data_IF_546501344400
#
_entry.id   IF_546501344400
#
_cell.length_a   1.000
_cell.length_b   1.000
_cell.length_c   1.000
_cell.angle_alpha   90.00
_cell.angle_beta   90.00
_cell.angle_gamma   90.00
#
_symmetry.space_group_name_H-M   'P 1'
#
loop_
_entity.id
_entity.type
_entity.pdbx_description
1 polymer ?
#
# COMPACT_ATOMS: atom_id res chain seq x y z
N UNK A 1 7.05 40.67 -20.38
CA UNK A 1 8.11 39.12 -20.37
C UNK A 1 8.82 39.40 -19.11
N UNK A 2 8.31 39.02 -18.27
CA UNK A 2 9.23 38.75 -16.99
C UNK A 2 8.36 37.98 -15.62
N UNK A 3 7.55 37.44 -15.89
CA UNK A 3 6.52 36.76 -15.02
C UNK A 3 5.98 35.56 -14.95
N UNK A 4 6.41 34.95 -16.42
CA UNK A 4 5.99 33.81 -16.58
C UNK A 4 7.00 32.49 -16.43
N UNK A 5 8.07 32.79 -16.21
CA UNK A 5 9.51 32.17 -16.07
C UNK A 5 9.84 31.66 -14.41
N UNK A 6 8.88 32.06 -13.61
CA UNK A 6 9.28 31.81 -12.33
C UNK A 6 8.17 30.87 -11.22
N UNK A 7 6.95 30.58 -12.41
CA UNK A 7 5.79 29.90 -11.80
C UNK A 7 6.44 27.91 -12.16
N UNK A 8 6.97 28.44 -13.44
CA UNK A 8 7.17 27.16 -13.80
C UNK A 8 8.46 26.15 -13.13
N UNK A 9 9.54 27.18 -12.59
CA UNK A 9 10.87 26.35 -11.70
C UNK A 9 10.42 25.98 -10.66
N UNK A 10 9.42 26.56 -10.20
CA UNK A 10 9.17 25.92 -8.99
C UNK A 10 8.64 25.12 -8.57
N UNK A 11 7.59 24.85 -9.37
CA UNK A 11 6.92 23.33 -9.63
C UNK A 11 7.67 22.03 -9.91
N UNK A 12 8.27 22.60 -10.78
CA UNK A 12 9.54 21.50 -11.49
C UNK A 12 10.68 21.29 -10.35
N UNK A 13 11.18 22.13 -9.59
CA UNK A 13 12.21 22.45 -8.16
C UNK A 13 11.60 21.25 -6.98
N UNK A 14 10.27 21.76 -6.97
CA UNK A 14 9.57 21.37 -5.82
C UNK A 14 9.29 19.51 -6.28
N UNK A 15 9.32 19.33 -7.71
CA UNK A 15 8.91 18.10 -7.67
C UNK A 15 10.52 17.28 -7.97
N UNK A 16 11.09 17.97 -8.20
CA UNK A 16 12.70 17.23 -8.27
C UNK A 16 13.62 17.13 -6.85
N UNK A 17 12.67 18.06 -5.97
CA UNK A 17 13.13 17.71 -4.43
C UNK A 17 12.78 16.81 -3.89
N UNK A 18 11.26 16.29 -4.27
CA UNK A 18 10.72 15.58 -3.56
C UNK A 18 11.19 14.43 -4.15
N UNK A 19 11.95 13.74 -5.12
CA UNK A 19 12.26 12.95 -5.89
C UNK A 19 13.98 12.37 -5.70
N UNK A 20 14.96 13.76 -5.11
CA UNK A 20 15.84 13.41 -5.04
C UNK A 20 16.40 13.37 -3.77
N UNK A 21 16.16 12.05 -3.27
CA UNK A 21 17.27 11.00 -2.77
C UNK A 21 17.70 11.74 -1.67
N UNK A 22 16.44 11.88 -0.08
CA UNK A 22 16.35 11.89 1.25
C UNK A 22 15.50 10.88 1.13
N UNK A 23 15.42 9.85 2.01
CA UNK A 23 14.53 9.00 2.55
C UNK A 23 13.71 9.86 3.78
N UNK A 24 12.78 10.24 3.69
CA UNK A 24 12.06 11.53 4.83
C UNK A 24 11.44 10.55 6.08
N UNK A 25 10.93 9.30 5.15
CA UNK A 25 10.26 8.15 6.03
C UNK A 25 11.21 7.83 7.40
N UNK A 26 12.23 7.53 6.90
CA UNK A 26 13.45 7.20 7.69
C UNK A 26 14.32 8.14 8.40
N UNK A 27 14.54 9.12 8.00
CA UNK A 27 14.49 10.01 8.83
C UNK A 27 13.84 10.62 10.29
N UNK A 28 12.35 10.58 9.55
CA UNK A 28 11.63 10.76 10.59
C UNK A 28 11.22 9.75 11.49
N UNK A 29 11.22 7.97 10.91
CA UNK A 29 11.38 7.50 11.93
C UNK A 29 12.92 7.60 12.86
N UNK A 30 14.06 7.81 12.65
CA UNK A 30 15.16 8.05 13.31
C UNK A 30 14.99 9.03 14.26
N UNK A 31 14.34 10.65 13.92
CA UNK A 31 14.10 11.43 14.79
C UNK A 31 13.25 10.97 16.12
N UNK A 32 12.04 10.54 15.56
CA UNK A 32 11.55 9.98 16.82
C UNK A 32 11.96 8.48 17.83
N UNK A 33 13.07 8.57 17.51
CA UNK A 33 13.83 7.02 18.37
C UNK A 33 14.89 8.09 18.69
N UNK A 34 15.08 9.28 18.31
CA UNK A 34 16.50 9.71 18.85
C UNK A 34 17.44 9.75 18.50
N UNK A 35 17.48 9.22 17.02
CA UNK A 35 18.89 8.92 16.70
C UNK A 35 19.11 9.72 15.33
N UNK A 36 18.88 10.72 15.08
CA UNK A 36 19.11 11.55 14.23
C UNK A 36 19.89 12.73 15.00
N UNK A 37 20.88 13.22 14.02
CA UNK A 37 22.17 14.14 14.45
C UNK A 37 21.36 15.82 14.30
N UNK A 38 21.85 16.46 14.76
CA UNK A 38 21.26 17.82 15.14
C UNK A 38 21.23 18.16 13.98
N UNK A 39 22.34 18.17 12.52
CA UNK A 39 21.69 18.85 11.65
C UNK A 39 20.63 18.18 10.69
N UNK A 40 20.45 16.49 10.97
CA UNK A 40 19.29 16.02 10.31
C UNK A 40 17.52 16.50 10.83
N UNK A 41 17.60 16.95 12.24
CA UNK A 41 16.56 17.54 12.69
C UNK A 41 16.64 18.50 12.48
N UNK A 42 17.37 19.99 11.94
CA UNK A 42 16.93 20.90 11.40
C UNK A 42 16.46 20.78 10.05
N UNK A 43 17.43 20.15 8.80
CA UNK A 43 17.20 19.57 7.68
C UNK A 43 15.43 19.41 7.85
N UNK A 44 14.62 18.04 8.51
CA UNK A 44 13.81 17.40 8.97
C UNK A 44 12.88 18.81 9.33
N UNK A 45 13.58 19.93 10.05
CA UNK A 45 12.34 21.00 10.32
C UNK A 45 12.14 22.01 9.71
N UNK A 46 12.79 22.18 8.92
CA UNK A 46 12.70 22.91 7.14
C UNK A 46 12.38 22.31 5.98
N UNK A 47 12.26 21.16 5.97
CA UNK A 47 11.34 20.14 5.04
C UNK A 47 10.03 19.97 5.62
N UNK A 48 9.77 19.75 6.99
CA UNK A 48 8.17 20.46 7.65
C UNK A 48 7.62 21.74 7.21
N UNK A 49 8.07 22.65 7.44
CA UNK A 49 7.72 23.65 7.42
C UNK A 49 7.86 24.23 5.70
N UNK A 50 8.02 23.77 4.87
CA UNK A 50 8.14 24.06 3.08
C UNK A 50 6.53 23.50 2.97
N UNK A 51 6.15 22.48 2.76
CA UNK A 51 4.52 22.14 2.45
C UNK A 51 3.53 21.99 3.50
N UNK A 52 1.95 21.91 3.97
CA UNK A 52 1.19 21.35 4.68
C UNK A 52 1.39 19.79 4.72
N UNK A 53 1.77 19.50 3.46
CA UNK A 53 1.77 17.85 3.17
C UNK A 53 2.98 16.91 4.27
N UNK A 54 4.26 17.90 4.03
CA UNK A 54 5.00 17.48 4.67
C UNK A 54 5.04 17.29 6.33
N UNK A 55 4.03 18.00 6.66
CA UNK A 55 4.19 18.55 8.13
C UNK A 55 2.55 17.28 8.49
N UNK A 56 1.60 16.89 7.86
CA UNK A 56 0.23 15.91 7.76
C UNK A 56 1.75 14.48 7.63
N UNK A 57 2.61 14.21 6.87
CA UNK A 57 3.45 13.32 7.10
C UNK A 57 4.30 12.75 8.16
N UNK A 58 4.76 13.92 8.35
CA UNK A 58 5.50 13.89 10.13
C UNK A 58 4.43 13.33 10.84
N UNK A 59 3.54 14.01 11.16
CA UNK A 59 2.49 13.84 12.43
C UNK A 59 1.70 12.21 12.02
N UNK A 60 1.49 11.94 10.87
CA UNK A 60 0.80 11.02 10.53
C UNK A 60 1.76 9.59 10.71
N UNK A 61 3.40 9.42 10.40
CA UNK A 61 4.29 8.94 10.99
C UNK A 61 4.26 8.90 12.90
N UNK A 62 4.44 9.97 13.36
CA UNK A 62 4.40 10.13 14.74
C UNK A 62 3.48 9.65 15.22
N UNK A 63 2.14 9.93 14.91
CA UNK A 63 1.14 9.28 15.47
C UNK A 63 0.77 7.28 15.21
N UNK A 64 2.01 6.96 13.85
CA UNK A 64 2.52 5.35 14.20
C UNK A 64 3.24 4.92 14.95
N UNK A 65 3.95 5.90 15.42
CA UNK A 65 5.12 5.70 16.62
C UNK A 65 4.70 5.74 17.94
N UNK A 66 3.80 6.63 18.15
CA UNK A 66 3.24 6.66 19.41
C UNK A 66 2.50 5.37 19.68
N UNK A 67 1.51 5.03 18.87
CA UNK A 67 1.22 3.55 19.18
C UNK A 67 2.24 2.51 19.01
N UNK A 68 3.53 2.05 18.43
CA UNK A 68 4.31 1.59 18.81
C UNK A 68 5.05 1.65 19.70
N UNK A 69 5.05 2.62 20.64
CA UNK A 69 5.56 2.75 22.26
C UNK A 69 4.86 2.41 23.28
N UNK A 70 3.29 2.27 22.90
CA UNK A 70 2.01 2.18 24.10
C UNK A 70 2.48 0.88 23.48
N UNK A 71 2.51 0.39 22.92
CA UNK A 71 2.50 -1.77 22.71
C UNK A 71 3.97 -1.66 23.33
N UNK A 72 5.15 -1.08 23.13
CA UNK A 72 6.50 -1.56 23.90
C UNK A 72 6.08 -0.89 25.53
N UNK A 73 5.35 -0.20 25.55
CA UNK A 73 5.66 -0.33 27.34
C UNK A 73 5.02 -1.13 28.09
N UNK A 74 4.03 -1.93 27.64
CA UNK A 74 3.19 -3.11 28.15
C UNK A 74 4.17 -4.24 27.77
N UNK A 75 4.63 -4.17 27.03
CA UNK A 75 6.04 -5.34 26.83
C UNK A 75 6.81 -4.97 27.49
N UNK A 76 7.42 -4.01 28.14
CA UNK A 76 8.41 -3.57 29.10
C UNK A 76 8.00 -3.80 30.69
N UNK A 77 6.88 -3.15 31.00
CA UNK A 77 6.17 -3.08 32.68
C UNK A 77 5.98 -5.11 32.68
N UNK A 78 6.01 -6.12 32.18
CA UNK A 78 5.77 -7.60 32.01
C UNK A 78 7.16 -8.59 32.59
N UNK A 79 8.82 -6.97 31.83
CA UNK A 79 9.80 -7.75 31.95
C UNK A 79 10.89 -7.42 32.99
N UNK A 80 10.45 -5.78 33.77
CA UNK A 80 11.36 -5.54 34.52
C UNK A 80 11.18 -5.94 35.77
N UNK A 81 9.65 -6.21 35.96
CA UNK A 81 9.09 -7.24 37.30
C UNK A 81 9.32 -8.21 37.91
N UNK A 82 9.97 -9.40 36.66
CA UNK A 82 10.36 -10.64 36.69
C UNK A 82 11.96 -10.36 36.69
N UNK A 83 12.89 -9.59 35.89
CA UNK A 83 14.56 -9.50 36.70
C UNK A 83 14.56 -9.09 37.86
N UNK A 84 13.93 -7.74 37.83
CA UNK A 84 14.25 -7.14 39.57
C UNK A 84 14.07 -8.65 40.70
N UNK A 85 13.10 -9.20 40.53
CA UNK A 85 13.07 -10.35 41.61
C UNK A 85 13.72 -11.90 41.23
N UNK A 86 14.16 -11.90 40.06
CA UNK A 86 15.77 -13.08 39.90
C UNK A 86 16.81 -12.48 40.54
N UNK A 87 17.08 -11.09 40.51
CA UNK A 87 18.52 -10.35 41.20
C UNK A 87 19.12 -10.07 42.50
N UNK A 88 17.84 -9.73 43.31
CA UNK A 88 17.54 -9.94 44.64
C UNK A 88 17.37 -11.32 45.60
N UNK A 89 17.41 -12.60 44.66
CA UNK A 89 17.52 -13.66 45.35
C UNK A 89 19.09 -13.89 45.29
N UNK A 90 19.93 -13.81 44.45
CA UNK A 90 21.26 -14.41 44.42
C UNK A 90 22.05 -13.42 45.07
N UNK A 91 21.62 -12.29 46.16
CA UNK A 91 22.79 -12.02 46.52
C UNK A 91 22.81 -12.18 48.00
N UNK A 92 22.80 -13.11 49.01
CA UNK A 92 22.73 -13.54 50.25
C UNK A 92 23.03 -15.06 49.99
N UNK A 93 24.47 -15.24 49.98
CA UNK A 93 25.34 -16.19 50.77
C UNK A 93 26.39 -16.75 49.80
N UNK A 94 27.31 -16.19 50.32
CA UNK A 94 29.12 -16.51 49.89
C UNK A 94 29.67 -16.62 51.46
N UNK A 95 30.28 -17.24 52.05
CA UNK A 95 31.26 -17.96 52.86
C UNK A 95 31.02 -19.25 53.44
N UNK A 96 32.00 -20.40 52.74
CA UNK A 96 32.06 -21.08 53.44
C UNK A 96 32.33 -22.44 52.87
N UNK A 97 32.43 -22.62 51.19
CA UNK A 97 31.94 -23.89 50.57
C UNK A 97 33.24 -24.08 49.64
N UNK A 98 34.28 -23.21 49.82
CA UNK A 98 35.97 -23.30 48.77
C UNK A 98 36.29 -24.60 48.83
N UNK A 99 36.22 -24.97 49.83
CA UNK A 99 37.21 -26.37 49.82
C UNK A 99 36.43 -27.72 49.25
N UNK A 100 34.76 -27.96 49.40
CA UNK A 100 34.16 -28.68 48.68
C UNK A 100 33.74 -28.83 47.62
N UNK A 101 34.27 -27.71 47.12
CA UNK A 101 34.33 -27.36 45.36
C UNK A 101 35.23 -28.05 44.24
N UNK A 102 36.70 -28.05 45.60
CA UNK A 102 37.28 -28.91 44.35
C UNK A 102 37.30 -30.64 43.81
N UNK A 103 36.25 -31.38 44.92
CA UNK A 103 35.53 -32.98 44.87
C UNK A 103 34.50 -32.16 43.91
N UNK A 104 33.53 -31.84 44.24
CA UNK A 104 32.39 -31.45 42.82
C UNK A 104 33.01 -31.37 42.20
N UNK A 105 33.77 -30.71 41.71
CA UNK A 105 34.29 -30.08 39.80
C UNK A 105 34.40 -31.03 39.33
N UNK A 106 35.36 -32.58 40.01
CA UNK A 106 36.10 -33.70 39.29
C UNK A 106 34.85 -34.90 39.10
N UNK A 107 33.79 -34.62 39.64
CA UNK A 107 32.64 -35.56 39.36
C UNK A 107 31.52 -35.10 38.57
N UNK A 108 31.34 -33.34 38.78
CA UNK A 108 30.75 -32.98 38.10
C UNK A 108 30.63 -32.63 36.25
N UNK A 109 31.50 -32.32 36.21
CA UNK A 109 32.40 -31.64 35.02
C UNK A 109 32.15 -33.21 33.58
N UNK A 110 32.63 -34.58 34.23
CA UNK A 110 32.08 -35.68 33.23
C UNK A 110 30.25 -35.66 33.50
N UNK A 111 30.12 -35.74 34.26
CA UNK A 111 28.30 -35.81 34.12
C UNK A 111 27.69 -34.19 33.45
N UNK A 112 28.20 -33.46 33.07
CA UNK A 112 27.80 -31.99 32.70
C UNK A 112 28.18 -32.79 31.16
N UNK A 113 29.55 -33.12 30.68
CA UNK A 113 29.95 -33.30 29.89
C UNK A 113 29.75 -35.00 28.68
N UNK A 114 28.90 -35.43 29.36
CA UNK A 114 28.44 -37.16 29.41
C UNK A 114 26.97 -36.66 28.78
N UNK A 115 26.55 -35.76 30.27
CA UNK A 115 25.05 -35.27 30.03
C UNK A 115 24.72 -34.29 28.52
N UNK A 116 25.45 -33.33 28.59
CA UNK A 116 25.91 -32.68 27.19
C UNK A 116 25.97 -33.49 25.73
N UNK A 117 27.10 -34.36 25.51
CA UNK A 117 27.13 -35.60 24.53
C UNK A 117 26.19 -36.25 24.59
N UNK A 118 25.16 -36.66 25.73
CA UNK A 118 24.30 -37.38 25.39
C UNK A 118 23.05 -37.32 25.08
N UNK A 119 22.48 -35.88 25.24
CA UNK A 119 21.72 -34.65 24.95
C UNK A 119 21.96 -34.48 23.67
N UNK A 120 22.95 -34.32 23.37
CA UNK A 120 23.46 -33.71 22.10
C UNK A 120 23.05 -34.73 20.57
N UNK A 121 23.89 -36.25 21.37
CA UNK A 121 23.03 -37.52 20.47
C UNK A 121 21.96 -38.18 20.55
N UNK A 122 20.99 -37.80 21.51
CA UNK A 122 19.63 -37.16 21.42
C UNK A 122 19.04 -36.90 20.78
N UNK A 123 19.61 -35.78 20.62
CA UNK A 123 18.61 -34.44 19.86
C UNK A 123 18.92 -34.54 18.38
N UNK A 124 20.27 -35.10 18.19
CA UNK A 124 20.71 -36.06 16.87
C UNK A 124 19.91 -36.70 16.23
N UNK A 125 19.44 -37.67 17.31
CA UNK A 125 18.57 -38.53 16.55
C UNK A 125 17.37 -38.16 16.42
N UNK A 126 16.26 -37.18 17.14
CA UNK A 126 15.35 -35.84 16.75
C UNK A 126 15.23 -35.22 15.43
N UNK A 127 16.52 -35.15 14.47
CA UNK A 127 16.86 -33.74 14.14
C UNK A 127 16.82 -34.79 12.99
N UNK A 128 16.13 -36.15 12.96
CA UNK A 128 16.70 -37.26 11.45
C UNK A 128 15.30 -37.42 10.65
N UNK A 129 14.11 -37.16 11.31
CA UNK A 129 13.14 -36.82 10.71
C UNK A 129 12.88 -35.33 10.38
N UNK A 130 13.32 -34.75 8.71
CA UNK A 130 13.15 -33.33 8.53
C UNK A 130 11.58 -33.69 8.17
N UNK A 131 11.19 -32.49 9.11
CA UNK A 131 10.01 -32.58 8.63
C UNK A 131 9.91 -31.78 6.73
N UNK A 132 9.25 -32.36 6.18
CA UNK A 132 9.40 -31.61 4.68
C UNK A 132 9.10 -29.92 5.39
N UNK A 133 10.80 -29.36 5.36
CA UNK A 133 9.73 -27.64 5.51
C UNK A 133 9.37 -27.44 3.72
N UNK A 134 8.38 -27.94 4.00
CA UNK A 134 7.08 -26.28 3.34
C UNK A 134 7.61 -25.03 3.38
N UNK A 135 8.76 -24.82 2.13
CA UNK A 135 8.84 -23.07 2.13
C UNK A 135 7.81 -22.88 1.95
N UNK A 136 7.19 -22.51 3.10
CA UNK A 136 6.28 -21.39 3.13
C UNK A 136 6.20 -20.42 2.21
N UNK A 137 5.93 -20.02 1.22
CA UNK A 137 6.88 -19.31 -0.07
C UNK A 137 6.40 -17.94 0.99
N UNK A 138 7.22 -17.08 1.31
CA UNK A 138 6.88 -15.85 2.15
C UNK A 138 6.14 -15.00 1.40
N UNK A 139 5.08 -14.94 1.73
CA UNK A 139 4.24 -14.25 1.38
C UNK A 139 4.58 -12.42 1.41
N UNK A 140 5.38 -11.83 0.34
CA UNK A 140 5.66 -10.17 0.11
C UNK A 140 4.58 -9.76 0.37
N UNK A 141 4.92 -8.19 0.86
CA UNK A 141 4.18 -7.06 0.01
C UNK A 141 4.01 -6.81 -1.49
N UNK A 142 3.23 -6.30 -1.77
CA UNK A 142 2.94 -5.81 -3.26
C UNK A 142 3.96 -4.68 -3.44
N UNK A 143 4.02 -4.27 -4.89
CA UNK A 143 4.90 -3.33 -5.50
C UNK A 143 4.79 -3.25 -7.10
N UNK A 144 5.17 -2.14 -7.75
CA UNK A 144 5.41 -1.59 -8.98
C UNK A 144 5.04 -3.00 -10.00
N UNK A 145 4.14 -3.29 -10.50
CA UNK A 145 3.78 -4.74 -11.23
C UNK A 145 2.61 -3.83 -12.38
N UNK A 146 2.70 -4.09 -13.41
CA UNK A 146 1.88 -3.68 -14.42
C UNK A 146 2.45 -4.89 -16.06
N UNK A 147 0.93 -4.87 -16.90
CA UNK A 147 1.08 -5.46 -17.95
C UNK A 147 0.27 -4.00 -19.30
N UNK A 148 1.36 -3.81 -19.69
CA UNK A 148 0.58 -3.13 -21.21
C UNK A 148 0.41 -3.88 -22.38
N UNK A 149 -0.87 -3.69 -22.79
CA UNK A 149 -1.30 -4.10 -23.85
C UNK A 149 -1.64 -2.91 -24.70
N UNK A 150 -0.22 -2.75 -25.86
CA UNK A 150 -0.31 -2.07 -26.82
C UNK A 150 -1.78 -1.96 -27.87
N UNK A 151 -2.12 -0.83 -28.92
CA UNK A 151 -3.36 -0.97 -29.39
C UNK A 151 -2.57 -1.64 -30.86
N UNK A 152 -1.24 -1.96 -31.32
CA UNK A 152 -0.96 -2.86 -32.15
C UNK A 152 -0.63 -4.23 -32.05
N UNK A 153 -1.35 -4.61 -30.68
CA UNK A 153 -1.27 -6.29 -30.10
C UNK A 153 -0.35 -6.52 -29.32
N UNK A 154 1.16 -5.41 -29.16
CA UNK A 154 2.15 -5.88 -28.27
C UNK A 154 1.90 -5.92 -26.65
N UNK A 155 2.39 -6.98 -26.62
CA UNK A 155 2.26 -7.31 -24.74
C UNK A 155 3.65 -6.65 -23.93
N UNK A 156 3.60 -5.74 -23.17
CA UNK A 156 4.69 -5.85 -22.64
C UNK A 156 4.79 -5.69 -20.75
N UNK A 157 5.83 -6.60 -20.86
CA UNK A 157 5.61 -6.81 -19.00
C UNK A 157 6.60 -5.43 -18.09
N UNK A 158 5.64 -4.76 -17.85
CA UNK A 158 6.24 -3.50 -17.17
C UNK A 158 7.17 -3.96 -15.95
N UNK A 159 7.15 -5.22 -15.24
CA UNK A 159 8.17 -5.53 -14.26
C UNK A 159 9.72 -5.80 -14.76
N UNK A 160 9.79 -5.70 -15.61
CA UNK A 160 11.43 -6.63 -16.07
C UNK A 160 11.88 -5.18 -17.49
N UNK A 161 10.37 -4.50 -17.48
CA UNK A 161 11.54 -3.07 -18.61
C UNK A 161 12.69 -2.42 -18.13
N UNK A 162 13.75 -2.03 -18.80
CA UNK A 162 14.41 -0.73 -18.15
C UNK A 162 13.98 0.45 -18.61
N UNK A 163 14.35 1.51 -17.78
CA UNK A 163 14.66 2.83 -18.65
C UNK A 163 14.03 2.53 -20.25
N UNK A 164 13.09 2.73 -21.15
CA UNK A 164 13.02 2.47 -22.10
C UNK A 164 12.03 3.66 -22.96
N UNK A 165 12.17 4.24 -24.26
CA UNK A 165 11.20 4.47 -25.13
C UNK A 165 10.78 2.95 -25.82
N UNK A 166 9.24 2.91 -25.54
CA UNK A 166 8.40 1.85 -26.47
C UNK A 166 7.88 2.90 -27.32
N UNK A 167 7.62 1.98 -28.60
CA UNK A 167 7.33 2.83 -29.82
C UNK A 167 5.87 1.98 -30.27
N UNK A 168 4.58 3.01 -30.17
CA UNK A 168 3.35 1.87 -30.53
C UNK A 168 3.69 1.82 -32.42
N UNK A 169 3.70 0.58 -33.20
CA UNK A 169 4.27 0.53 -34.50
C UNK A 169 3.05 1.39 -35.05
N UNK A 170 1.41 0.73 -34.57
CA UNK A 170 0.52 1.45 -35.65
C UNK A 170 0.52 3.26 -35.92
N UNK A 171 0.68 3.79 -34.51
CA UNK A 171 0.59 4.87 -34.29
C UNK A 171 1.78 6.08 -34.19
N UNK A 172 3.12 5.19 -34.64
CA UNK A 172 4.38 5.52 -34.17
C UNK A 172 5.06 6.79 -33.08
N UNK A 173 3.80 6.43 -32.25
CA UNK A 173 4.08 7.20 -30.73
C UNK A 173 5.08 6.56 -30.09
N UNK A 174 5.75 7.78 -29.20
CA UNK A 174 6.67 7.03 -28.46
C UNK A 174 6.14 7.53 -26.87
N UNK A 175 6.15 6.12 -26.41
CA UNK A 175 6.23 5.94 -24.71
C UNK A 175 7.08 5.99 -24.16
N UNK A 176 7.14 6.99 -22.74
CA UNK A 176 8.73 6.88 -22.31
C UNK A 176 8.09 5.86 -20.84
N UNK A 177 8.91 5.19 -20.34
CA UNK A 177 9.15 3.94 -19.12
C UNK A 177 10.13 5.04 -17.92
N UNK A 178 9.45 5.40 -17.25
CA UNK A 178 10.26 6.00 -16.21
C UNK A 178 10.30 5.27 -15.24
N UNK A 179 11.63 4.42 -14.92
CA UNK A 179 11.87 3.32 -13.93
C UNK A 179 12.15 4.04 -12.03
N UNK A 180 12.68 5.39 -12.14
CA UNK A 180 12.94 5.95 -11.14
C UNK A 180 11.75 5.89 -10.32
N UNK A 181 10.53 6.63 -11.38
CA UNK A 181 9.05 6.71 -10.53
C UNK A 181 7.77 5.73 -10.95
N UNK A 182 8.34 4.30 -11.38
CA UNK A 182 7.55 3.76 -11.71
C UNK A 182 6.17 4.10 -12.75
N UNK A 183 6.52 4.53 -13.33
CA UNK A 183 5.29 4.94 -14.39
C UNK A 183 5.44 5.30 -15.84
N UNK A 184 4.54 4.93 -16.47
CA UNK A 184 4.30 5.12 -17.87
C UNK A 184 4.19 7.11 -18.26
N UNK A 185 4.72 7.39 -18.99
CA UNK A 185 4.07 8.83 -19.84
C UNK A 185 3.88 8.89 -21.17
N UNK A 186 2.96 9.63 -21.54
CA UNK A 186 2.05 9.57 -22.90
C UNK A 186 2.33 11.08 -23.21
N UNK A 187 2.98 11.74 -22.45
CA UNK A 187 2.56 13.75 -22.22
C UNK A 187 3.24 14.41 -23.44
N UNK A 188 4.03 13.40 -24.27
CA UNK A 188 4.63 13.87 -25.39
C UNK A 188 3.68 13.30 -26.73
N UNK A 189 2.52 12.49 -26.52
CA UNK A 189 1.77 12.28 -27.60
C UNK A 189 0.83 13.43 -28.14
N UNK A 190 1.20 13.76 -29.54
CA UNK A 190 0.21 14.82 -30.12
C UNK A 190 -0.02 14.28 -31.30
N UNK A 191 -1.49 14.53 -30.79
CA UNK A 191 -2.49 14.09 -31.78
C UNK A 191 -2.77 14.42 -33.74
N UNK A 192 -1.21 14.32 -34.30
CA UNK A 192 -1.12 14.93 -35.71
C UNK A 192 -1.59 13.96 -36.75
N UNK A 193 -3.16 13.91 -36.57
CA UNK A 193 -3.91 12.63 -37.52
C UNK A 193 -5.27 13.41 -37.91
N UNK A 194 -4.53 14.03 -39.44
CA UNK A 194 -5.61 14.92 -40.30
C UNK A 194 -6.45 13.87 -41.09
N UNK A 195 -6.80 13.00 -40.28
CA UNK A 195 -7.87 12.06 -40.57
C UNK A 195 -8.74 11.57 -39.55
N UNK A 196 -10.19 11.15 -39.26
CA UNK A 196 -10.65 10.69 -38.31
C UNK A 196 -10.38 9.24 -38.96
N UNK A 197 -9.03 8.67 -37.83
CA UNK A 197 -9.02 7.12 -37.40
C UNK A 197 -9.38 6.88 -35.66
N UNK A 198 -10.01 5.80 -35.98
CA UNK A 198 -10.82 5.00 -34.57
C UNK A 198 -9.55 5.24 -33.71
N UNK A 199 -10.17 5.89 -32.64
CA UNK A 199 -9.14 5.95 -31.36
C UNK A 199 -8.64 4.39 -31.15
N UNK A 200 -7.35 4.83 -31.18
CA UNK A 200 -6.12 3.73 -31.02
C UNK A 200 -5.94 3.17 -29.47
N UNK A 201 -6.60 2.31 -28.74
CA UNK A 201 -7.02 2.11 -27.42
C UNK A 201 -5.90 1.26 -27.06
N UNK A 202 -4.70 1.73 -25.49
CA UNK A 202 -3.83 0.93 -25.08
C UNK A 202 -4.78 0.00 -23.37
N UNK A 203 -4.54 -0.42 -22.93
CA UNK A 203 -4.81 -1.57 -21.49
C UNK A 203 -3.76 -1.30 -21.19
N UNK A 204 -4.07 -0.60 -19.57
CA UNK A 204 -2.84 -1.33 -18.36
C UNK A 204 -3.75 -2.35 -17.55
N UNK A 205 -2.92 -3.22 -17.63
CA UNK A 205 -3.43 -4.40 -16.18
C UNK A 205 -2.57 -4.24 -15.13
N UNK A 206 -2.85 -3.98 -14.03
CA UNK A 206 -2.11 -4.01 -12.71
C UNK A 206 -2.57 -5.42 -12.09
N UNK A 207 -2.17 -6.19 -11.93
CA UNK A 207 -2.33 -7.55 -11.28
C UNK A 207 -2.44 -7.44 -9.86
N UNK A 208 -2.80 -8.35 -8.82
CA UNK A 208 -2.60 -8.65 -7.36
C UNK A 208 -1.25 -8.89 -7.07
N UNK A 209 -1.09 -7.90 -6.16
CA UNK A 209 0.59 -7.46 -5.46
C UNK A 209 0.59 -6.26 -6.49
N UNK A 210 -0.18 -5.57 -7.26
CA UNK A 210 0.58 -4.57 -8.52
C UNK A 210 0.07 -3.45 -7.70
N UNK A 211 1.35 -2.76 -8.23
CA UNK A 211 0.27 -1.41 -8.26
C UNK A 211 1.33 -0.16 -9.20
N UNK A 212 0.68 1.16 -10.20
CA UNK A 212 1.34 1.11 -10.93
C UNK A 212 0.91 2.59 -11.44
N UNK A 213 1.66 3.70 -11.71
CA UNK A 213 1.30 4.96 -12.05
C UNK A 213 1.34 5.42 -13.54
N UNK A 214 0.92 6.32 -14.37
CA UNK A 214 0.54 6.35 -15.75
C UNK A 214 0.36 8.06 -15.70
N UNK A 215 1.05 8.39 -16.64
CA UNK A 215 0.46 9.95 -17.23
C UNK A 215 -0.23 9.56 -18.48
N UNK A 216 -1.29 10.06 -18.50
CA UNK A 216 -1.76 10.52 -19.39
C UNK A 216 -1.59 11.50 -21.13
N UNK A 217 -1.85 11.29 -22.11
CA UNK A 217 -1.62 12.35 -23.06
C UNK A 217 -2.07 14.04 -22.90
N UNK A 218 -2.86 14.02 -21.53
CA UNK A 218 -3.87 15.14 -21.73
C UNK A 218 -2.69 16.16 -20.25
N UNK A 219 -1.62 15.15 -19.37
CA UNK A 219 -0.66 14.88 -18.33
C UNK A 219 -1.49 14.78 -17.58
N UNK A 220 -2.76 14.10 -17.10
CA UNK A 220 -3.26 13.50 -16.09
C UNK A 220 -2.94 12.21 -15.82
N UNK A 221 -2.57 12.30 -14.33
CA UNK A 221 -1.85 11.77 -13.43
C UNK A 221 -2.64 10.37 -13.00
N UNK A 222 -2.49 9.21 -13.24
CA UNK A 222 -3.54 8.06 -12.83
C UNK A 222 -2.48 6.90 -12.03
N UNK A 223 -2.67 6.66 -10.66
CA UNK A 223 -2.48 5.86 -9.64
C UNK A 223 -3.24 4.71 -9.86
N UNK A 224 -2.79 3.53 -10.13
CA UNK A 224 -3.37 2.23 -10.49
C UNK A 224 -3.26 1.30 -9.56
N UNK A 225 -4.41 1.11 -8.47
CA UNK A 225 -4.39 -0.16 -7.25
C UNK A 225 -4.22 -1.70 -7.86
N UNK A 226 -3.90 -2.54 -6.86
CA UNK A 226 -3.81 -3.79 -7.47
C UNK A 226 -5.19 -4.45 -7.82
N UNK A 227 -5.15 -5.43 -8.66
CA UNK A 227 -6.47 -6.13 -9.20
C UNK A 227 -6.95 -4.61 -10.18
N UNK A 228 -6.27 -4.46 -11.34
CA UNK A 228 -6.81 -2.87 -11.59
C UNK A 228 -6.54 -2.83 -12.98
N UNK A 229 -7.27 -2.35 -14.07
CA UNK A 229 -7.21 -2.31 -15.51
C UNK A 229 -8.32 -1.11 -15.98
N UNK A 230 -7.24 -0.66 -16.77
CA UNK A 230 -7.87 0.93 -17.43
C UNK A 230 -7.51 0.96 -18.78
N UNK A 231 -8.42 0.74 -19.96
CA UNK A 231 -8.37 1.34 -20.90
C UNK A 231 -8.44 2.84 -21.40
N UNK A 232 -7.70 3.35 -22.33
CA UNK A 232 -7.38 4.59 -22.39
C UNK A 232 -6.43 4.52 -24.08
N UNK A 233 -7.28 5.98 -24.41
CA UNK A 233 -6.53 6.23 -26.13
C UNK A 233 -5.32 6.77 -26.08
N UNK A 234 -4.39 6.61 -27.03
CA UNK A 234 -3.51 7.00 -26.77
C UNK A 234 -3.09 8.66 -27.25
N UNK A 235 -4.24 9.01 -27.90
CA UNK A 235 -4.60 11.03 -27.62
C UNK A 235 -6.19 10.38 -27.58
N UNK A 236 -6.42 11.78 -26.59
CA UNK A 236 -7.45 11.98 -26.19
C UNK A 236 -8.45 13.05 -27.92
N UNK A 237 -9.67 12.81 -27.42
CA UNK A 237 -10.37 13.13 -28.76
C UNK A 237 -10.40 14.57 -28.76
N UNK A 238 -11.01 15.39 -29.31
CA UNK A 238 -11.64 16.79 -29.59
C UNK A 238 -12.95 17.11 -28.69
N UNK A 239 -13.64 16.45 -28.66
CA UNK A 239 -14.77 16.68 -27.45
C UNK A 239 -15.04 15.78 -26.21
N UNK A 240 -13.96 14.65 -26.10
CA UNK A 240 -14.21 14.38 -24.82
C UNK A 240 -13.03 13.49 -24.44
N UNK A 241 -12.58 13.15 -23.23
CA UNK A 241 -11.43 12.37 -22.65
C UNK A 241 -11.85 11.37 -21.72
N UNK A 242 -12.27 10.25 -22.59
CA UNK A 242 -12.91 9.00 -22.02
C UNK A 242 -11.72 7.84 -22.08
N UNK A 243 -12.02 7.32 -20.48
CA UNK A 243 -11.24 5.96 -19.88
C UNK A 243 -12.22 5.13 -19.45
N UNK A 244 -12.31 3.94 -19.59
CA UNK A 244 -12.91 2.75 -18.72
C UNK A 244 -11.78 2.18 -17.47
N UNK A 245 -12.75 2.23 -16.18
CA UNK A 245 -11.81 1.93 -15.19
C UNK A 245 -12.56 0.44 -14.77
N UNK A 246 -11.80 -0.49 -14.39
CA UNK A 246 -12.21 -1.91 -13.69
C UNK A 246 -11.02 -2.06 -12.67
N UNK A 247 -11.57 -2.06 -11.30
CA UNK A 247 -10.59 -2.17 -10.22
C UNK A 247 -10.82 -1.07 -9.24
N UNK A 248 -9.32 0.00 -8.87
CA UNK A 248 -9.22 1.11 -8.10
C UNK A 248 -8.14 2.24 -8.36
N UNK A 249 -8.62 3.06 -9.13
CA UNK A 249 -7.62 3.88 -9.11
C UNK A 249 -7.42 5.95 -8.45
N UNK A 250 -6.69 6.51 -8.45
CA UNK A 250 -6.66 7.89 -8.15
C UNK A 250 -6.53 8.76 -9.15
N UNK A 251 -6.99 9.50 -9.62
CA UNK A 251 -7.10 10.74 -10.62
C UNK A 251 -6.53 12.18 -10.24
N UNK A 252 -5.18 12.73 -10.63
CA UNK A 252 -5.36 13.86 -10.61
C UNK A 252 -5.80 14.70 -12.41
N UNK A 253 -6.50 14.82 -12.36
CA UNK A 253 -7.19 15.15 -13.63
C UNK A 253 -6.58 16.63 -13.92
N UNK A 254 -5.93 16.65 -15.28
CA UNK A 254 -5.26 18.32 -15.69
C UNK A 254 -6.70 18.80 -16.00
N UNK A 255 -6.91 20.30 -15.77
CA UNK A 255 -7.89 21.19 -15.85
C UNK A 255 -8.03 21.07 -17.13
N UNK A 256 -9.29 20.98 -18.39
CA UNK A 256 -9.75 21.24 -19.18
C UNK A 256 -11.26 21.61 -19.43
N UNK A 257 -11.65 22.91 -19.31
CA UNK A 257 -13.34 23.19 -19.13
C UNK A 257 -14.15 22.58 -20.77
N UNK A 258 -13.47 22.79 -21.45
CA UNK A 258 -13.66 22.25 -23.12
C UNK A 258 -14.09 20.92 -23.43
N UNK A 259 -13.36 19.89 -22.52
CA UNK A 259 -13.50 18.53 -23.12
C UNK A 259 -13.77 17.74 -21.51
N UNK A 260 -14.73 17.27 -21.30
CA UNK A 260 -14.59 16.43 -20.14
C UNK A 260 -14.02 15.44 -19.65
N UNK A 261 -13.42 14.82 -18.70
CA UNK A 261 -12.84 13.71 -18.72
C UNK A 261 -13.52 13.09 -17.91
N UNK A 262 -13.71 11.98 -18.29
CA UNK A 262 -15.32 10.78 -18.26
C UNK A 262 -14.15 9.53 -17.86
N UNK A 263 -14.26 9.19 -16.47
CA UNK A 263 -14.06 7.53 -16.25
C UNK A 263 -15.54 6.33 -16.12
N UNK A 264 -15.50 5.64 -16.96
CA UNK A 264 -16.50 4.83 -17.46
C UNK A 264 -16.27 3.77 -16.58
N UNK A 265 -17.15 3.35 -15.99
CA UNK A 265 -17.20 2.01 -14.78
C UNK A 265 -18.38 1.09 -15.20
N UNK A 266 -18.97 0.49 -14.21
CA UNK A 266 -19.78 -1.13 -14.56
C UNK A 266 -21.49 -0.36 -13.83
N UNK A 267 -21.67 0.17 -14.81
CA UNK A 267 -22.97 1.06 -14.88
C UNK A 267 -22.96 2.42 -14.52
N UNK A 268 -21.78 2.84 -14.37
CA UNK A 268 -22.03 4.30 -13.80
C UNK A 268 -20.66 5.03 -14.38
N UNK A 269 -20.64 6.46 -14.84
CA UNK A 269 -19.78 7.58 -15.47
C UNK A 269 -19.33 8.62 -14.45
N UNK A 270 -17.91 8.48 -14.01
CA UNK A 270 -17.56 9.65 -13.12
C UNK A 270 -17.44 10.71 -14.50
N UNK A 271 -17.59 12.23 -14.36
CA UNK A 271 -17.98 12.96 -15.17
C UNK A 271 -17.14 14.57 -14.44
N UNK A 272 -15.95 14.63 -15.51
CA UNK A 272 -14.71 15.94 -14.46
C UNK A 272 -14.55 16.71 -15.30
N UNK A 273 -14.00 18.09 -14.60
CA UNK A 273 -13.22 19.06 -16.11
C UNK A 273 -11.60 19.28 -15.06
N UNK A 274 -11.45 18.87 -13.99
CA UNK A 274 -9.91 19.18 -13.53
C UNK A 274 -10.15 18.78 -11.89
N UNK A 275 -10.11 18.03 -11.47
CA UNK A 275 -10.19 17.29 -10.26
C UNK A 275 -9.38 16.09 -9.94
N UNK A 276 -9.41 16.13 -8.78
CA UNK A 276 -8.59 15.22 -7.69
C UNK A 276 -9.63 14.07 -7.25
N UNK A 277 -9.69 12.84 -7.49
CA UNK A 277 -10.74 11.62 -6.82
C UNK A 277 -10.02 10.52 -6.83
N UNK A 278 -10.37 9.70 -6.02
CA UNK A 278 -10.52 7.78 -6.10
C UNK A 278 -11.48 7.65 -7.10
N UNK A 279 -11.44 6.41 -7.77
CA UNK A 279 -12.54 6.01 -8.45
C UNK A 279 -12.41 4.25 -8.15
N UNK A 280 -13.48 3.28 -7.44
CA UNK A 280 -13.14 2.20 -6.83
C UNK A 280 -14.13 1.59 -7.66
N UNK A 281 -14.28 0.00 -8.59
CA UNK A 281 -15.31 -0.28 -9.28
C UNK A 281 -14.84 -1.85 -9.64
N UNK A 282 -14.34 -2.43 -8.56
CA UNK A 282 -14.31 -3.91 -8.05
C UNK A 282 -15.50 -5.26 -8.94
N UNK A 283 -15.32 -5.78 -9.75
CA UNK A 283 -15.98 -6.63 -10.43
C UNK A 283 -17.46 -7.13 -9.67
N UNK A 284 -16.15 -7.79 -8.55
CA UNK A 284 -16.74 -9.17 -7.15
C UNK A 284 -17.59 -8.03 -5.88
N UNK A 285 -17.66 -6.90 -6.18
CA UNK A 285 -17.97 -6.23 -5.09
C UNK A 285 -19.10 -5.35 -5.26
N UNK A 286 -19.68 -5.76 -6.32
CA UNK A 286 -21.41 -5.16 -6.52
C UNK A 286 -21.51 -3.49 -6.34
N UNK A 287 -20.35 -2.83 -6.07
CA UNK A 287 -20.16 -1.46 -5.83
C UNK A 287 -19.76 -0.86 -6.64
N UNK A 288 -19.75 0.41 -6.98
CA UNK A 288 -18.52 1.66 -7.64
C UNK A 288 -18.94 2.81 -6.59
N UNK A 289 -17.80 3.36 -6.59
CA UNK A 289 -17.35 4.47 -5.26
C UNK A 289 -16.88 5.36 -6.32
N UNK A 290 -17.10 7.03 -6.39
CA UNK A 290 -16.42 8.07 -6.36
C UNK A 290 -16.03 8.95 -5.09
N UNK A 291 -14.78 8.91 -4.82
CA UNK A 291 -14.64 9.67 -3.39
C UNK A 291 -13.81 11.37 -3.82
N UNK A 292 -14.18 12.28 -3.85
CA UNK A 292 -13.78 13.40 -3.92
C UNK A 292 -12.94 14.23 -3.25
N UNK A 293 -11.30 14.68 -3.80
CA UNK A 293 -11.14 14.76 -2.72
C UNK A 293 -10.27 16.95 -2.87
N UNK A 294 -10.63 16.91 -4.26
CA UNK A 294 -10.60 18.48 -4.84
C UNK A 294 -11.21 18.70 -6.14
N UNK A 295 -11.43 19.82 -5.99
CA UNK A 295 -12.98 20.01 -7.48
C UNK A 295 -14.87 19.46 -7.50
N UNK A 296 -15.39 19.25 -8.45
CA UNK A 296 -16.09 18.48 -8.89
C UNK A 296 -16.51 17.10 -9.39
N UNK A 297 -17.57 16.64 -8.96
CA UNK A 297 -17.48 15.12 -9.92
C UNK A 297 -19.16 15.17 -10.29
N UNK A 298 -19.67 15.02 -11.28
CA UNK A 298 -21.28 14.51 -11.78
C UNK A 298 -20.78 13.06 -11.97
N UNK A 299 -21.43 12.18 -11.33
CA UNK A 299 -21.64 10.68 -11.44
C UNK A 299 -22.95 10.51 -11.86
N UNK A 300 -23.02 9.87 -13.00
CA UNK A 300 -23.77 9.68 -14.30
C UNK A 300 -24.08 7.82 -14.27
N UNK A 301 -25.52 7.86 -14.03
CA UNK A 301 -25.88 6.75 -14.04
C UNK A 301 -26.96 6.48 -14.86
N UNK A 302 -27.79 5.25 -15.56
CA UNK A 302 -28.60 5.35 -16.53
C UNK A 302 -29.93 6.17 -15.34
N UNK A 303 -30.10 5.91 -14.47
CA UNK A 303 -31.07 6.88 -13.51
C UNK A 303 -31.08 8.66 -13.08
N UNK A 304 -29.77 8.65 -13.99
CA UNK A 304 -30.03 10.22 -13.76
C UNK A 304 -27.70 10.60 -13.02
N UNK A 305 -28.11 12.28 -13.30
CA UNK A 305 -26.66 12.42 -12.32
C UNK A 305 -26.90 13.04 -10.97
N UNK A 306 -25.86 12.68 -10.03
CA UNK A 306 -25.84 13.21 -8.90
C UNK A 306 -24.48 13.69 -8.92
N UNK A 307 -24.63 15.25 -8.01
CA UNK A 307 -23.12 15.78 -8.09
C UNK A 307 -22.74 15.29 -6.56
N UNK A 308 -21.17 15.21 -6.58
CA UNK A 308 -20.35 14.80 -5.36
C UNK A 308 -19.73 16.17 -4.55
N UNK A 309 -19.71 16.48 -3.73
CA UNK A 309 -18.90 17.39 -3.30
C UNK A 309 -17.85 17.29 -2.63
N UNK A 310 -16.72 18.18 -2.28
CA UNK A 310 -15.27 17.90 -1.41
C UNK A 310 -14.95 17.09 0.33
N UNK A 311 -14.72 15.99 0.05
CA UNK A 311 -15.32 15.23 0.89
C UNK A 311 -16.17 14.08 1.40
N UNK A 312 -17.04 13.91 0.21
CA UNK A 312 -17.89 12.97 0.48
C UNK A 312 -17.68 12.02 -1.10
N UNK A 313 -18.46 10.39 -0.63
CA UNK A 313 -18.17 9.63 -1.58
C UNK A 313 -19.87 8.71 -1.85
N UNK A 314 -19.92 9.01 -3.55
CA UNK A 314 -20.85 8.40 -3.94
C UNK A 314 -20.68 6.82 -4.02
N UNK A 315 -22.10 5.91 -3.74
CA UNK A 315 -21.80 4.53 -4.22
C UNK A 315 -22.67 4.30 -4.69
N UNK A 316 -22.10 3.57 -5.61
CA UNK A 316 -23.46 3.18 -7.02
C UNK A 316 -23.22 1.84 -6.52
N UNK A 317 -25.01 1.36 -6.11
CA UNK A 317 -24.76 -0.27 -6.40
C UNK A 317 -24.84 -1.09 -7.85
N UNK A 318 -24.52 -1.84 -8.22
CA UNK A 318 -24.78 -2.17 -9.74
C UNK A 318 -25.70 -3.08 -9.73
N UNK A 319 -26.12 -3.59 -8.49
CA UNK A 319 -27.04 -4.99 -8.45
C UNK A 319 -28.87 -4.25 -8.49
N UNK A 320 -28.63 -3.23 -7.44
CA UNK A 320 -30.53 -2.28 -7.57
C UNK A 320 -30.07 -1.21 -8.45
N UNK A 321 -29.53 -0.60 -8.92
CA UNK A 321 -29.09 0.99 -9.40
C UNK A 321 -29.12 2.08 -8.64
N UNK A 322 -29.53 1.84 -7.24
CA UNK A 322 -29.11 2.66 -6.06
C UNK A 322 -28.16 3.65 -6.00
N UNK A 323 -27.64 5.15 -5.93
CA UNK A 323 -26.53 5.89 -5.52
C UNK A 323 -26.98 6.10 -4.21
N UNK A 324 -26.24 6.54 -3.75
CA UNK A 324 -26.40 7.11 -1.98
C UNK A 324 -25.21 7.48 -2.00
N UNK A 325 -24.65 9.31 -1.50
CA UNK A 325 -23.62 10.03 -1.41
C UNK A 325 -23.46 10.54 0.44
N UNK A 326 -22.43 10.24 0.86
CA UNK A 326 -22.21 10.58 2.30
C UNK A 326 -21.12 11.18 2.44
N UNK A 327 -20.89 11.76 3.11
CA UNK A 327 -19.29 12.64 3.84
C UNK A 327 -18.44 11.52 4.73
N UNK A 328 -17.09 11.50 4.15
CA UNK A 328 -16.18 10.50 4.31
C UNK A 328 -15.03 10.98 4.70
N UNK A 329 -14.20 10.65 6.27
CA UNK A 329 -12.98 10.57 6.00
C UNK A 329 -11.91 9.98 4.69
N UNK A 330 -11.34 11.41 4.03
CA UNK A 330 -10.96 11.19 2.69
C UNK A 330 -9.09 10.11 3.00
N UNK A 331 -9.50 10.07 4.07
CA UNK A 331 -7.49 9.21 4.36
C UNK A 331 -7.98 7.47 4.31
N UNK A 332 -9.48 6.98 4.38
CA UNK A 332 -9.92 6.07 4.16
C UNK A 332 -9.77 5.17 2.53
N UNK A 333 -9.73 5.90 1.54
CA UNK A 333 -10.22 5.70 0.63
C UNK A 333 -8.54 6.00 -0.35
N UNK A 334 -7.59 7.31 0.24
CA UNK A 334 -6.86 7.93 -0.52
C UNK A 334 -5.32 7.23 -0.04
N UNK A 335 -5.34 7.15 1.08
CA UNK A 335 -4.51 6.50 1.98
C UNK A 335 -2.99 5.22 1.28
N UNK A 336 -4.45 4.56 0.50
CA UNK A 336 -3.35 3.18 0.13
C UNK A 336 -2.18 4.17 -1.37
N UNK A 337 -2.26 5.15 -1.91
CA UNK A 337 -1.34 5.62 -2.38
C UNK A 337 0.19 6.32 -1.98
N UNK A 338 -0.36 6.73 -0.64
CA UNK A 338 0.95 6.50 0.44
C UNK A 338 1.64 5.91 0.60
N UNK A 339 1.47 4.77 0.91
CA UNK A 339 2.20 3.51 0.92
C UNK A 339 1.28 2.73 2.50
N UNK A 340 -0.35 3.26 3.02
CA UNK A 340 -0.86 3.16 4.05
C UNK A 340 -2.32 1.88 4.10
N UNK A 341 -1.72 1.50 4.46
CA UNK A 341 -3.74 0.98 4.55
C UNK A 341 -4.19 2.02 5.98
N UNK A 342 -5.23 1.80 5.95
CA UNK A 342 -6.13 2.91 6.61
C UNK A 342 -7.73 2.20 7.07
N UNK A 343 -7.82 1.59 8.29
CA UNK A 343 -9.43 1.91 8.56
C UNK A 343 -9.94 2.12 9.31
N UNK A 344 -11.42 2.00 9.86
CA UNK A 344 -12.11 2.72 10.75
C UNK A 344 -13.47 2.12 10.68
N UNK A 345 -13.78 1.94 11.42
CA UNK A 345 -14.70 0.74 11.74
C UNK A 345 -15.24 -0.18 10.76
N UNK A 346 -13.86 -0.70 9.62
CA UNK A 346 -14.06 -1.36 8.94
C UNK A 346 -14.44 -3.00 8.69
N UNK A 347 -15.89 -3.41 8.31
CA UNK A 347 -15.67 -5.02 8.61
C UNK A 347 -14.27 -5.91 7.88
N UNK A 348 -13.96 -6.92 8.85
CA UNK A 348 -12.74 -7.66 8.46
C UNK A 348 -12.91 -8.39 7.17
N UNK A 349 -14.48 -8.39 6.66
CA UNK A 349 -14.84 -9.12 4.78
C UNK A 349 -14.05 -7.89 4.23
N UNK A 350 -13.95 -7.07 4.22
CA UNK A 350 -13.54 -5.53 3.36
C UNK A 350 -12.10 -5.63 3.63
N UNK A 351 -11.80 -5.41 5.04
CA UNK A 351 -10.20 -5.70 5.34
C UNK A 351 -9.50 -6.56 4.67
N UNK A 352 -9.88 -8.26 4.49
CA UNK A 352 -9.29 -9.10 3.74
C UNK A 352 -9.09 -9.05 2.60
N UNK A 353 -10.03 -8.69 1.31
CA UNK A 353 -10.43 -8.09 0.42
C UNK A 353 -8.68 -7.23 0.00
N UNK A 354 -9.12 -5.90 0.34
CA UNK A 354 -7.65 -5.44 0.45
C UNK A 354 -6.61 -5.93 0.75
N UNK A 355 -6.62 -6.13 1.77
CA UNK A 355 -5.30 -7.85 2.01
C UNK A 355 -4.97 -8.51 1.03
N UNK A 356 -5.74 -9.26 0.57
CA UNK A 356 -5.97 -10.10 -0.46
C UNK A 356 -5.58 -9.64 -1.85
N UNK A 357 -5.68 -8.65 -2.08
CA UNK A 357 -5.61 -7.65 -3.47
C UNK A 357 -3.44 -7.38 -3.35
N UNK A 358 -3.68 -7.12 -2.56
CA UNK A 358 -2.13 -6.14 -1.92
C UNK A 358 -1.09 -7.71 -1.75
N UNK A 359 -1.42 -8.74 -1.44
CA UNK A 359 -0.23 -9.43 -0.53
C UNK A 359 -0.75 -10.84 -2.18
N UNK A 360 -1.67 -10.87 -2.21
CA UNK A 360 -1.94 -11.75 -3.77
C UNK A 360 -2.20 -13.05 -2.82
N UNK A 361 -2.80 -12.89 -1.85
CA UNK A 361 -3.46 -14.18 -0.85
C UNK A 361 -4.66 -14.19 -0.93
N UNK A 362 -5.58 -15.74 -0.53
CA UNK A 362 -6.92 -15.59 -0.21
C UNK A 362 -7.32 -15.86 0.78
N UNK A 363 -8.31 -15.39 1.28
CA UNK A 363 -8.82 -15.36 2.79
C UNK A 363 -10.18 -16.77 2.87
N UNK A 364 -10.73 -17.03 3.60
CA UNK A 364 -11.57 -17.92 3.88
C UNK A 364 -11.93 -17.35 5.84
N UNK A 365 -13.55 -17.76 5.70
CA UNK A 365 -13.51 -18.01 7.11
C UNK A 365 -14.35 -19.01 7.41
N UNK A 366 -13.50 -19.61 8.32
CA UNK A 366 -14.11 -21.11 9.30
C UNK A 366 -15.55 -20.52 10.10
N UNK A 367 -16.14 -19.24 10.79
CA UNK A 367 -17.26 -18.81 10.86
C UNK A 367 -17.59 -17.24 9.86
N UNK A 368 -18.79 -17.24 9.47
CA UNK A 368 -19.35 -16.02 8.65
C UNK A 368 -19.37 -15.36 9.88
N UNK A 369 -19.92 -15.65 11.10
CA UNK A 369 -19.88 -14.33 12.12
C UNK A 369 -18.80 -13.29 12.39
N UNK A 370 -17.79 -13.98 11.86
CA UNK A 370 -16.31 -12.96 11.89
C UNK A 370 -16.18 -11.37 10.42
N UNK A 371 -16.74 -12.34 9.95
CA UNK A 371 -17.33 -10.79 8.44
C UNK A 371 -17.21 -9.76 8.89
N UNK A 372 -18.59 -9.70 9.47
CA UNK A 372 -18.56 -8.63 10.32
C UNK A 372 -18.20 -7.63 11.37
N UNK A 373 -17.08 -7.98 12.08
CA UNK A 373 -16.23 -7.72 12.78
C UNK A 373 -15.46 -6.28 12.46
N UNK A 374 -15.57 -5.63 13.32
CA UNK A 374 -15.03 -4.10 12.58
C UNK A 374 -13.41 -3.26 13.35
N UNK A 375 -12.79 -3.30 12.51
CA UNK A 375 -11.32 -2.71 12.70
C UNK A 375 -11.04 -1.01 12.59
N UNK A 376 -10.51 -0.44 13.75
CA UNK A 376 -9.84 0.50 13.38
C UNK A 376 -8.37 0.73 13.30
N UNK A 377 -7.51 1.32 12.88
CA UNK A 377 -6.35 1.81 12.26
C UNK A 377 -5.65 1.70 11.27
N UNK A 378 -4.16 2.09 11.49
CA UNK A 378 -3.50 2.26 10.28
C UNK A 378 -2.20 1.21 10.36
N UNK A 379 -1.82 0.75 8.90
CA UNK A 379 -0.78 0.01 9.08
C UNK A 379 0.30 0.42 7.41
N UNK A 380 1.53 0.11 7.46
CA UNK A 380 2.39 0.06 6.80
C UNK A 380 1.71 -0.63 5.28
N UNK A 381 1.92 -0.36 4.03
CA UNK A 381 1.23 -1.27 3.07
C UNK A 381 3.35 -2.03 2.72
N UNK A 382 4.15 -2.01 3.15
CA UNK A 382 5.25 -2.03 3.22
C UNK A 382 5.75 -3.43 3.85
N UNK A 383 4.84 -3.50 5.03
CA UNK A 383 5.12 -4.87 6.21
C UNK A 383 4.85 -6.44 5.59
N UNK A 384 4.97 -7.29 6.16
CA UNK A 384 4.92 -8.25 5.57
C UNK A 384 3.38 -8.69 6.44
N UNK A 385 2.67 -9.77 5.52
CA UNK A 385 1.08 -10.10 5.63
C UNK A 385 1.13 -10.80 7.18
N UNK A 386 2.51 -11.20 7.76
CA UNK A 386 2.66 -11.80 9.28
C UNK A 386 2.36 -10.62 10.28
N UNK A 387 3.20 -9.43 10.08
CA UNK A 387 2.72 -8.69 10.92
C UNK A 387 1.00 -7.94 10.57
N UNK A 388 0.42 -7.75 9.70
CA UNK A 388 -1.14 -7.48 8.96
C UNK A 388 -1.88 -8.82 10.29
N UNK A 389 -1.22 -9.79 9.95
CA UNK A 389 -2.41 -10.68 10.51
C UNK A 389 -1.99 -10.57 12.18
N UNK A 390 -0.81 -10.58 12.40
CA UNK A 390 -0.58 -10.82 14.36
C UNK A 390 -1.08 -9.21 14.59
N UNK A 391 -0.92 -7.79 13.76
CA UNK A 391 -2.24 -6.69 14.25
C UNK A 391 -3.24 -7.16 14.39
N UNK A 392 -4.16 -7.92 13.45
CA UNK A 392 -5.56 -8.49 13.47
C UNK A 392 -5.98 -9.07 14.96
N UNK A 393 -5.05 -9.99 15.04
CA UNK A 393 -5.06 -11.28 16.02
C UNK A 393 -5.11 -10.39 17.45
N UNK A 394 -4.02 -9.45 17.42
CA UNK A 394 -3.96 -8.72 19.02
C UNK A 394 -4.82 -7.51 19.10
N UNK A 395 -6.15 -7.36 18.23
CA UNK A 395 -6.87 -6.31 18.66
C UNK A 395 -8.19 -7.40 18.81
N UNK A 396 -8.58 -8.44 18.16
CA UNK A 396 -9.94 -9.35 18.63
C UNK A 396 -9.27 -10.19 18.76
N UNK A 397 -10.03 -11.52 19.20
CA UNK A 397 -9.87 -12.54 19.65
C UNK A 397 -9.57 -14.13 18.20
N UNK A 398 -8.90 -13.12 17.18
CA UNK A 398 -9.04 -14.25 16.27
C UNK A 398 -7.56 -14.85 15.69
N UNK A 399 -7.33 -15.89 15.39
CA UNK A 399 -6.32 -16.60 15.06
C UNK A 399 -6.50 -16.66 13.43
N UNK A 400 -5.27 -16.65 12.67
CA UNK A 400 -4.83 -17.01 11.51
C UNK A 400 -3.91 -18.49 10.89
N UNK A 401 -4.47 -19.27 10.30
CA UNK A 401 -3.61 -20.05 9.45
C UNK A 401 -3.39 -19.66 8.09
N UNK A 402 -2.27 -20.01 7.61
CA UNK A 402 -1.67 -19.93 6.17
C UNK A 402 -1.93 -21.68 5.57
N UNK A 403 -2.47 -22.12 4.77
CA UNK A 403 -3.01 -23.52 4.26
C UNK A 403 -1.80 -23.73 3.78
N UNK A 404 -1.69 -25.12 2.86
CA UNK A 404 -0.13 -25.36 2.32
C UNK A 404 -0.73 -24.93 0.94
N UNK A 405 -1.85 -24.24 0.13
CA UNK A 405 -1.78 -23.82 -0.89
C UNK A 405 -1.93 -21.93 -1.28
N UNK A 406 -2.03 -21.32 0.06
CA UNK A 406 -1.30 -20.24 0.14
C UNK A 406 -2.52 -19.26 1.02
N UNK A 407 -3.31 -19.93 0.95
CA UNK A 407 -4.98 -19.83 1.86
C UNK A 407 -5.14 -19.49 3.00
N UNK A 408 -5.49 -18.22 3.61
CA UNK A 408 -5.02 -17.65 4.91
C UNK A 408 -6.78 -18.49 5.55
N UNK A 409 -6.51 -19.21 6.60
CA UNK A 409 -7.81 -19.25 6.87
C UNK A 409 -7.69 -18.89 8.28
N UNK A 410 -9.11 -17.97 8.47
CA UNK A 410 -9.74 -16.84 10.18
C UNK A 410 -10.57 -18.05 10.92
N UNK A 411 -10.52 -18.14 12.18
CA UNK A 411 -10.82 -18.37 13.20
C UNK A 411 -11.22 -17.57 14.28
N UNK A 412 -12.15 -17.76 15.27
CA UNK A 412 -11.89 -17.14 16.57
C UNK A 412 -11.02 -17.90 17.38
N UNK A 413 -10.22 -17.46 18.44
CA UNK A 413 -9.81 -17.48 19.11
C UNK A 413 -10.22 -18.42 20.72
#
# INVERSE_FOLDING_TARGET
KSLFSHVSFSIIDHLFRFYMNQNWEEIIWRALRNECSSEELMKLQEWRNEAPENEQMYENIKGIAGMGNFLKGIDSLHKENALENILKRTRQRSLGYARLLKYVAVFLLPLLLGGTLFYFLKFKRQVGEELPVSVAKQILPGGPKAILYLSDGQVIDLNRTIDSVIVDKHSGQEITLSKDINALNYSGVTGNTTQPKELAYNRIEVPRGGEYMLVLSDGTKVWLNSETRLEYPLAFGEYSRDVRLSGEAYFEVTRDTARRFNVMMEGATIEVTGTSFNASCYPREGQCRAVLENGKINLRTEHGGVAVDVGECASYDIVSGKVTVEAVDLKYFTSWRYGTFYFYNTPLSEIVQKLGRWYDVNFKFADESLRDVCFSGAALRSKSIDFMLELLASTQSLNFDIQGDGTIMIYKK
#
